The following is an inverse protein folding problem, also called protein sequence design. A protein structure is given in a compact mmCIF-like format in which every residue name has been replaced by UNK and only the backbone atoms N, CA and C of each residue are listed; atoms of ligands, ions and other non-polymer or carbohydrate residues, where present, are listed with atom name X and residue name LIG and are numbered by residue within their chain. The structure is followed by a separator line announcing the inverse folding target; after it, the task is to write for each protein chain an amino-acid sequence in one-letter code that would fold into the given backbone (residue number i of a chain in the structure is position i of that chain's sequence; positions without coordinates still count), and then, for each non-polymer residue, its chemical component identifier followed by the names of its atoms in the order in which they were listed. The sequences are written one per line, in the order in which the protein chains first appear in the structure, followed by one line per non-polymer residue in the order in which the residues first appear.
data_IF_170454395908
#
_entry.id   IF_170454395908
#
_cell.length_a   1.000
_cell.length_b   1.000
_cell.length_c   1.000
_cell.angle_alpha   90.00
_cell.angle_beta   90.00
_cell.angle_gamma   90.00
#
_symmetry.space_group_name_H-M   'P 1'
#
loop_
_entity.id
_entity.type
_entity.pdbx_description
1 polymer ?
#
# COMPACT_ATOMS: atom_id res chain seq x y z
N UNK A 1 10.74 1.45 26.60
CA UNK A 1 10.38 1.89 26.10
C UNK A 1 10.04 2.78 24.64
N UNK A 2 9.36 2.25 24.45
CA UNK A 2 9.07 2.83 23.25
C UNK A 2 7.99 3.25 23.17
N UNK A 3 7.69 4.57 23.66
CA UNK A 3 6.86 5.05 23.32
C UNK A 3 6.67 5.21 21.75
N UNK A 4 8.06 5.60 21.67
CA UNK A 4 7.68 6.17 20.80
C UNK A 4 7.44 5.48 19.21
N UNK A 5 7.75 4.05 19.11
CA UNK A 5 6.99 3.37 18.17
C UNK A 5 5.71 3.29 18.69
N UNK A 6 5.38 3.49 19.90
CA UNK A 6 3.28 3.56 19.93
C UNK A 6 2.87 4.38 19.05
N UNK A 7 3.93 5.67 19.13
CA UNK A 7 3.55 6.94 19.14
C UNK A 7 3.53 6.86 17.35
N UNK A 8 4.04 6.01 16.48
CA UNK A 8 4.10 6.31 15.47
C UNK A 8 3.56 5.48 14.35
N UNK A 9 2.53 4.71 15.39
CA UNK A 9 1.39 3.69 14.85
C UNK A 9 0.21 4.38 14.12
N UNK A 10 -0.09 3.85 13.23
CA UNK A 10 -1.56 4.92 12.90
C UNK A 10 -2.19 3.54 11.92
N UNK A 11 -3.44 4.15 11.97
CA UNK A 11 -4.69 3.35 11.41
C UNK A 11 -5.56 4.44 11.07
N UNK A 12 -6.02 3.33 9.75
CA UNK A 12 -7.14 4.17 9.12
C UNK A 12 -7.81 3.34 8.70
N UNK A 13 -9.51 3.41 8.47
CA UNK A 13 -9.64 2.63 7.09
C UNK A 13 -10.40 3.04 6.00
N UNK A 14 -9.69 2.36 5.07
CA UNK A 14 -9.27 2.58 4.03
C UNK A 14 -10.43 1.53 3.28
N UNK A 15 -10.73 1.91 1.84
CA UNK A 15 -11.84 0.80 1.09
C UNK A 15 -10.74 0.37 -0.01
N UNK A 16 -10.89 -0.76 -0.64
CA UNK A 16 -10.47 -1.55 -1.81
C UNK A 16 -11.22 -0.85 -2.71
N UNK A 17 -10.37 -0.51 -3.86
CA UNK A 17 -11.34 -0.07 -5.22
C UNK A 17 -11.14 -0.69 -6.34
N UNK A 18 -12.30 -1.36 -6.65
CA UNK A 18 -12.54 -2.29 -8.16
C UNK A 18 -12.69 -1.75 -9.34
N UNK A 19 -11.27 -1.83 -10.04
CA UNK A 19 -11.21 -1.23 -11.09
C UNK A 19 -11.26 -1.84 -12.06
N UNK A 20 -12.40 -1.71 -13.28
CA UNK A 20 -11.97 -2.82 -14.58
C UNK A 20 -11.10 -2.45 -15.09
N UNK A 21 -9.79 -2.94 -15.66
CA UNK A 21 -9.32 -2.44 -16.64
C UNK A 21 -9.40 -2.79 -18.02
N UNK A 22 -9.05 -2.03 -18.77
CA UNK A 22 -10.15 -2.35 -19.90
C UNK A 22 -9.95 -3.06 -20.86
N UNK A 23 -9.84 -3.95 -20.84
CA UNK A 23 -10.20 -5.21 -21.65
C UNK A 23 -9.21 -6.10 -22.29
N UNK A 24 -8.48 -5.02 -21.86
CA UNK A 24 -7.72 -5.75 -23.26
C UNK A 24 -7.09 -6.86 -22.69
N UNK A 25 -7.05 -6.81 -22.11
CA UNK A 25 -5.90 -8.25 -20.71
C UNK A 25 -7.05 -9.61 -20.93
N UNK A 26 -7.98 -9.51 -21.56
CA UNK A 26 -8.28 -10.33 -21.33
C UNK A 26 -8.83 -11.33 -20.17
N UNK A 27 -8.09 -11.29 -19.11
CA UNK A 27 -8.60 -12.13 -18.48
C UNK A 27 -8.85 -11.65 -17.34
N UNK A 28 -9.80 -11.17 -17.36
CA UNK A 28 -10.53 -10.28 -16.32
C UNK A 28 -9.97 -8.94 -16.03
N UNK A 29 -9.44 -8.38 -16.06
CA UNK A 29 -8.83 -7.47 -15.90
C UNK A 29 -9.61 -5.94 -14.55
N UNK A 30 -9.46 -6.99 -13.90
CA UNK A 30 -10.40 -6.10 -12.63
C UNK A 30 -8.54 -5.72 -11.69
N UNK A 31 -8.35 -4.39 -11.58
CA UNK A 31 -7.63 -3.94 -11.02
C UNK A 31 -8.00 -3.44 -9.40
N UNK A 32 -7.39 -3.64 -8.73
CA UNK A 32 -7.54 -3.22 -7.02
C UNK A 32 -6.92 -2.49 -6.53
N UNK A 33 -7.56 -1.25 -5.84
CA UNK A 33 -5.92 -0.34 -5.84
C UNK A 33 -7.15 0.37 -3.85
N UNK A 34 -6.03 1.01 -3.09
CA UNK A 34 -6.01 1.20 -2.22
C UNK A 34 -5.40 2.61 -2.25
N UNK A 35 -6.34 3.66 -1.70
CA UNK A 35 -5.13 4.97 -1.80
C UNK A 35 -4.24 5.18 -0.46
N UNK A 36 -3.96 4.86 -0.44
CA UNK A 36 -2.09 5.16 1.05
C UNK A 36 -2.32 6.75 1.21
N UNK A 37 -2.77 7.23 2.81
CA UNK A 37 -2.09 8.66 2.67
C UNK A 37 -0.68 8.87 2.30
N UNK A 38 -0.91 10.35 1.85
CA UNK A 38 0.64 10.78 1.30
C UNK A 38 1.36 11.02 2.66
N UNK A 39 1.10 11.68 4.02
CA UNK A 39 2.16 11.37 4.62
C UNK A 39 2.61 9.85 5.12
N UNK A 40 1.88 8.86 4.90
CA UNK A 40 2.23 7.52 5.05
C UNK A 40 3.84 7.18 4.22
N UNK A 41 3.35 7.75 2.95
CA UNK A 41 4.47 7.37 1.75
C UNK A 41 5.65 8.34 2.26
N UNK A 42 5.47 9.37 2.34
CA UNK A 42 6.54 10.41 2.82
C UNK A 42 7.49 9.58 4.15
N UNK A 43 6.52 9.37 4.93
CA UNK A 43 7.67 8.66 6.01
C UNK A 43 8.30 7.32 5.96
N UNK A 44 7.74 6.77 5.26
CA UNK A 44 8.52 5.98 4.46
C UNK A 44 9.94 5.81 3.74
N UNK A 45 9.37 7.48 3.19
CA UNK A 45 11.07 7.39 2.81
C UNK A 45 10.92 7.39 0.66
N UNK A 46 9.69 7.31 0.50
CA UNK A 46 9.83 6.47 -0.97
C UNK A 46 8.89 7.99 -1.90
N UNK A 47 9.29 8.45 -2.76
CA UNK A 47 9.30 8.93 -3.39
C UNK A 47 9.73 8.92 -5.17
N UNK A 48 9.53 10.06 -5.78
CA UNK A 48 9.30 9.63 -7.69
C UNK A 48 11.11 8.69 -7.76
N UNK A 49 12.03 9.09 -6.62
CA UNK A 49 13.02 8.68 -7.35
C UNK A 49 13.68 6.87 -7.01
N UNK A 50 12.91 7.31 -5.25
CA UNK A 50 12.62 5.75 -5.02
C UNK A 50 11.41 4.84 -4.84
N UNK A 51 10.67 4.41 -5.38
CA UNK A 51 9.17 4.34 -5.88
C UNK A 51 8.97 3.27 -4.97
N UNK A 52 10.05 1.80 -5.29
CA UNK A 52 9.89 0.49 -5.11
C UNK A 52 9.92 0.12 -3.86
N UNK A 53 8.68 -1.09 -3.70
CA UNK A 53 8.94 -1.54 -2.21
C UNK A 53 8.83 -2.81 -2.31
N UNK A 54 8.22 -3.41 -1.20
CA UNK A 54 8.30 -4.86 -1.51
C UNK A 54 7.28 -5.27 -0.84
N UNK A 55 5.73 -5.80 -1.42
CA UNK A 55 5.01 -6.54 -0.56
C UNK A 55 4.83 -7.65 -0.61
N UNK A 56 4.12 -8.47 1.10
CA UNK A 56 4.29 -9.73 1.11
C UNK A 56 3.25 -9.98 1.64
N UNK A 57 2.64 -11.08 1.57
CA UNK A 57 0.81 -11.57 1.52
C UNK A 57 1.70 -13.09 2.42
N UNK A 58 1.21 -13.13 3.35
CA UNK A 58 0.52 -14.24 4.28
C UNK A 58 -0.51 -14.88 4.23
N UNK A 59 -1.43 -14.38 3.34
CA UNK A 59 -2.47 -15.76 3.19
C UNK A 59 -3.50 -14.58 3.80
N UNK A 60 -3.33 -13.54 4.76
CA UNK A 60 -4.25 -12.88 5.47
C UNK A 60 -3.76 -11.32 5.36
N UNK A 61 -3.05 -10.90 5.27
CA UNK A 61 -2.74 -9.62 5.25
C UNK A 61 -1.50 -9.32 4.48
N UNK A 62 -1.33 -8.00 4.28
CA UNK A 62 -0.58 -7.68 3.18
C UNK A 62 0.57 -6.68 4.31
N UNK A 63 1.84 -6.87 3.46
CA UNK A 63 2.42 -5.79 4.20
C UNK A 63 3.83 -5.26 3.12
N UNK A 64 3.83 -4.04 3.54
CA UNK A 64 4.55 -3.46 2.72
C UNK A 64 5.76 -2.63 2.91
N UNK A 65 6.94 -2.75 2.47
CA UNK A 65 7.98 -2.11 2.69
C UNK A 65 8.85 -1.58 1.97
N UNK A 66 9.35 -0.39 2.22
CA UNK A 66 10.66 0.30 1.40
C UNK A 66 11.96 -0.78 0.77
N UNK A 67 11.70 -0.64 -0.60
CA UNK A 67 12.96 -1.88 -0.76
C UNK A 67 14.16 -1.24 -0.76
#
# INVERSE_FOLDING_TARGET
MNFKENMMEEQRNLKVSFNKSGGTAGKGGITNRITIPTAWIKEMGIDLESREVIATFDGNKIIIEKK
#
